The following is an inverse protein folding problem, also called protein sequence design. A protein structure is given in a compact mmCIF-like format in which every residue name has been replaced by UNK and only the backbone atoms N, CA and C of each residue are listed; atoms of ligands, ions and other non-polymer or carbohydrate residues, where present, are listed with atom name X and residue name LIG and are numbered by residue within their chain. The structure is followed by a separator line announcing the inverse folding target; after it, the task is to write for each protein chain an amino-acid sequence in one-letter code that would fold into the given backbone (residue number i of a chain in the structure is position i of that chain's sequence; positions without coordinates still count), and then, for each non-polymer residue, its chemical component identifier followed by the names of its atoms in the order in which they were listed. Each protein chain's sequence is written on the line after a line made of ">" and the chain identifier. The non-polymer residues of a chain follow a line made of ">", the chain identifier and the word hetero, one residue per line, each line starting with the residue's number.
data_IF_927368657155
#
_entry.id   IF_927368657155
#
_cell.length_a   1.000
_cell.length_b   1.000
_cell.length_c   1.000
_cell.angle_alpha   90.00
_cell.angle_beta   90.00
_cell.angle_gamma   90.00
#
_symmetry.space_group_name_H-M   'P 1'
#
loop_
_entity.id
_entity.type
_entity.pdbx_description
1 polymer ?
#
# COMPACT_ATOMS: atom_id res chain seq x y z
N UNK A 1 -0.19 34.84 -3.27
CA UNK A 1 -1.14 34.42 -3.05
C UNK A 1 0.27 34.25 -1.41
N UNK A 2 -1.50 34.67 -0.55
CA UNK A 2 -0.44 34.55 1.27
C UNK A 2 -0.08 33.78 1.32
N UNK A 3 1.26 33.51 2.58
CA UNK A 3 2.00 32.33 2.37
C UNK A 3 1.47 31.91 4.10
N UNK A 4 0.47 32.52 4.87
CA UNK A 4 0.04 31.98 5.96
C UNK A 4 -0.74 30.53 5.37
N UNK A 5 -1.48 31.00 4.48
CA UNK A 5 -2.06 29.52 4.24
C UNK A 5 -1.62 28.11 3.71
N UNK A 6 -0.09 28.15 2.87
CA UNK A 6 0.91 27.52 1.91
C UNK A 6 0.64 25.98 3.03
N UNK A 7 -0.38 25.55 3.93
CA UNK A 7 -0.60 24.64 4.83
C UNK A 7 -1.34 24.09 4.05
N UNK A 8 -2.44 24.61 3.15
CA UNK A 8 -3.31 23.87 1.95
C UNK A 8 -2.62 23.11 1.01
N UNK A 9 -1.15 23.09 0.94
CA UNK A 9 -0.92 22.53 0.00
C UNK A 9 -0.55 21.22 0.20
N UNK A 10 -0.63 20.10 -0.69
CA UNK A 10 -0.12 18.90 0.14
C UNK A 10 1.03 18.56 0.05
N UNK A 11 1.97 19.69 -0.51
CA UNK A 11 3.42 19.35 -0.16
C UNK A 11 3.80 20.06 0.63
N UNK A 12 2.81 20.44 1.29
CA UNK A 12 3.28 21.31 2.90
C UNK A 12 3.34 20.20 4.31
N UNK A 13 4.01 20.22 5.08
CA UNK A 13 4.53 19.17 5.77
C UNK A 13 2.95 19.10 6.85
N UNK A 14 3.11 20.54 7.26
CA UNK A 14 1.36 20.07 8.12
C UNK A 14 0.30 20.01 7.29
N UNK A 15 0.32 20.10 6.53
CA UNK A 15 -1.00 19.81 5.90
C UNK A 15 -2.24 18.47 5.57
N UNK A 16 -0.96 17.13 6.01
CA UNK A 16 -1.51 16.06 7.43
C UNK A 16 -2.03 16.60 8.55
N UNK A 17 -1.53 16.89 9.22
CA UNK A 17 -2.29 17.59 10.34
C UNK A 17 -3.37 18.73 10.40
N UNK A 18 -3.31 19.29 9.34
CA UNK A 18 -4.67 20.11 9.50
C UNK A 18 -5.77 19.54 8.70
N UNK A 19 -5.63 18.57 7.61
CA UNK A 19 -6.45 17.59 7.17
C UNK A 19 -6.90 16.55 8.18
N UNK A 20 -6.11 15.87 8.98
CA UNK A 20 -6.69 15.09 10.04
C UNK A 20 -7.67 16.37 11.59
N UNK A 21 -6.92 17.62 11.73
CA UNK A 21 -7.76 18.22 11.80
C UNK A 21 -9.45 18.50 11.54
N UNK A 22 -9.15 18.87 10.12
CA UNK A 22 -10.81 18.97 9.77
C UNK A 22 -11.14 17.98 9.67
N UNK A 23 -11.04 16.77 9.35
CA UNK A 23 -11.92 15.36 9.58
C UNK A 23 -12.31 15.15 10.83
N UNK A 24 -11.48 15.23 11.92
CA UNK A 24 -11.99 15.07 13.35
C UNK A 24 -13.20 15.92 13.77
N UNK A 25 -12.81 17.68 13.42
CA UNK A 25 -14.10 18.35 13.83
C UNK A 25 -15.36 18.51 12.92
N UNK A 26 -14.96 17.30 11.49
CA UNK A 26 -15.91 17.03 10.81
C UNK A 26 -17.03 16.30 11.32
N UNK A 27 -16.29 14.85 12.02
CA UNK A 27 -16.87 13.91 12.95
C UNK A 27 -17.78 15.05 13.91
N UNK A 28 -17.45 15.43 14.47
CA UNK A 28 -17.81 16.35 16.08
C UNK A 28 -19.39 16.97 15.41
N UNK A 29 -18.66 17.36 14.52
CA UNK A 29 -20.05 18.42 13.90
C UNK A 29 -21.39 17.77 12.94
N UNK A 30 -20.69 16.49 12.56
CA UNK A 30 -21.39 15.67 11.65
C UNK A 30 -21.15 14.01 12.20
N UNK A 31 -21.73 13.83 13.29
CA UNK A 31 -21.70 12.39 14.07
C UNK A 31 -22.51 11.23 13.31
N UNK A 32 -22.24 10.22 12.93
CA UNK A 32 -22.77 9.38 12.43
C UNK A 32 -24.11 8.82 13.11
N UNK A 33 -25.53 8.82 12.51
CA UNK A 33 -26.53 8.86 13.26
C UNK A 33 -26.22 7.20 14.18
N UNK A 34 -26.80 7.26 15.41
CA UNK A 34 -26.55 6.52 16.46
C UNK A 34 -25.48 6.16 17.23
N UNK A 35 -24.57 7.28 16.98
CA UNK A 35 -23.09 7.20 17.67
C UNK A 35 -23.44 7.70 19.08
N UNK A 36 -23.85 8.88 18.93
CA UNK A 36 -24.62 9.13 20.82
C UNK A 36 -25.06 8.07 21.67
N UNK A 37 -25.92 7.28 20.83
CA UNK A 37 -26.75 6.44 21.66
C UNK A 37 -25.69 5.21 21.97
N UNK A 38 -24.95 4.96 20.94
CA UNK A 38 -24.04 3.70 21.60
C UNK A 38 -22.88 4.25 22.29
N UNK A 39 -22.25 5.57 22.13
CA UNK A 39 -21.69 6.34 24.00
C UNK A 39 -21.88 6.13 24.82
N UNK A 40 -23.41 6.74 25.15
CA UNK A 40 -24.09 6.47 25.88
C UNK A 40 -24.07 5.38 26.63
N UNK A 41 -24.33 3.96 26.07
CA UNK A 41 -24.41 3.08 26.60
C UNK A 41 -23.27 2.49 26.97
N UNK A 42 -21.83 2.60 26.16
CA UNK A 42 -20.63 2.23 26.46
C UNK A 42 -20.33 2.34 27.81
N UNK A 43 -20.95 3.92 28.35
CA UNK A 43 -20.49 4.70 29.61
C UNK A 43 -20.85 3.93 30.70
N UNK A 44 -22.12 3.40 30.98
CA UNK A 44 -22.96 2.75 31.92
C UNK A 44 -22.25 1.01 31.94
N UNK A 45 -21.93 0.73 30.77
CA UNK A 45 -21.61 -0.76 30.88
C UNK A 45 -19.96 -0.96 30.85
N UNK A 46 -19.21 -1.29 32.01
CA UNK A 46 -17.84 -0.85 31.99
C UNK A 46 -17.25 -2.37 31.29
N UNK A 47 -17.97 -3.55 31.06
CA UNK A 47 -17.42 -4.78 30.11
C UNK A 47 -17.41 -4.55 28.15
N UNK A 48 -18.20 -3.45 28.12
CA UNK A 48 -18.75 -2.90 26.88
C UNK A 48 -16.97 -2.49 26.33
N UNK A 49 -16.68 -1.30 27.21
CA UNK A 49 -15.35 -0.93 27.38
C UNK A 49 -14.04 -2.09 27.23
N UNK A 50 -13.82 -2.88 27.91
CA UNK A 50 -13.16 -3.83 28.32
C UNK A 50 -12.57 -4.33 26.83
N UNK A 51 -14.31 -5.21 26.51
CA UNK A 51 -14.13 -5.55 25.40
C UNK A 51 -13.25 -5.07 23.98
N UNK A 52 -14.07 -3.50 24.09
CA UNK A 52 -13.27 -2.68 22.81
C UNK A 52 -11.84 -2.46 23.18
N UNK A 53 -11.61 -2.63 24.03
CA UNK A 53 -9.51 -2.19 24.27
C UNK A 53 -9.04 -3.77 24.08
N UNK A 54 -9.43 -4.95 24.66
CA UNK A 54 -9.05 -6.03 23.94
C UNK A 54 -9.10 -6.39 22.68
N UNK A 55 -10.37 -5.77 22.12
CA UNK A 55 -10.40 -5.99 20.03
C UNK A 55 -9.59 -4.89 19.71
N UNK A 56 -9.02 -4.22 20.09
CA UNK A 56 -8.22 -3.28 19.82
C UNK A 56 -6.71 -3.37 19.71
N UNK A 57 -6.50 -4.13 20.97
CA UNK A 57 -4.84 -5.11 21.60
C UNK A 57 -4.60 -6.32 20.38
N UNK A 58 -5.81 -6.53 20.56
CA UNK A 58 -5.77 -7.89 19.44
C UNK A 58 -5.63 -7.31 18.17
N UNK A 59 -6.69 -6.54 17.11
CA UNK A 59 -6.00 -6.22 16.09
C UNK A 59 -4.60 -5.52 15.87
N UNK A 60 -3.96 -4.65 16.85
CA UNK A 60 -3.41 -3.63 16.88
C UNK A 60 -1.69 -5.18 16.95
N UNK A 61 -2.04 -6.25 17.36
CA UNK A 61 -1.06 -7.28 17.87
C UNK A 61 -1.22 -8.10 16.19
N UNK A 62 -2.73 -8.46 15.51
CA UNK A 62 -2.51 -8.61 14.52
C UNK A 62 -1.74 -8.15 13.18
N UNK A 63 -2.16 -6.61 13.34
CA UNK A 63 -1.07 -5.65 11.97
C UNK A 63 0.08 -5.79 12.53
N UNK A 64 0.25 -6.15 13.33
CA UNK A 64 1.74 -5.98 13.81
C UNK A 64 2.88 -7.36 13.48
N UNK A 65 2.00 -8.44 13.25
CA UNK A 65 2.21 -9.87 13.30
C UNK A 65 2.60 -10.14 11.54
N UNK A 66 1.25 -9.01 10.87
CA UNK A 66 1.68 -9.06 9.20
C UNK A 66 2.37 -8.48 8.64
N UNK A 67 2.99 -7.33 9.68
CA UNK A 67 4.07 -5.91 8.94
C UNK A 67 5.22 -7.14 9.64
N UNK A 68 5.52 -7.89 10.59
CA UNK A 68 6.57 -8.49 10.93
C UNK A 68 7.28 -9.96 9.91
N UNK A 69 5.84 -10.42 9.42
CA UNK A 69 5.82 -11.19 8.48
C UNK A 69 6.41 -11.11 7.16
N UNK A 70 5.92 -9.87 6.46
CA UNK A 70 5.91 -9.25 5.12
C UNK A 70 7.55 -8.83 5.40
N UNK A 71 7.52 -8.26 6.14
CA UNK A 71 9.35 -7.81 6.50
C UNK A 71 10.27 -8.87 6.33
N UNK A 72 9.92 -10.37 7.06
CA UNK A 72 10.25 -11.15 7.19
C UNK A 72 10.73 -12.04 5.63
N UNK A 73 9.70 -11.89 4.95
CA UNK A 73 9.14 -12.32 3.74
C UNK A 73 10.37 -11.58 2.57
N UNK A 74 9.89 -10.08 2.60
CA UNK A 74 10.79 -9.68 2.40
C UNK A 74 12.56 -9.70 2.22
N UNK A 75 13.16 -9.72 3.55
CA UNK A 75 14.20 -10.60 3.90
C UNK A 75 14.70 -11.86 3.50
N UNK A 76 13.84 -12.72 3.06
CA UNK A 76 13.72 -14.24 2.74
C UNK A 76 14.16 -13.85 1.55
N UNK A 77 13.31 -13.32 0.07
CA UNK A 77 13.52 -13.26 -0.67
C UNK A 77 14.62 -12.57 -1.18
N UNK A 78 15.62 -11.23 -0.47
CA UNK A 78 16.73 -10.93 -0.59
C UNK A 78 17.94 -12.04 -0.33
N UNK A 79 17.93 -12.83 0.49
CA UNK A 79 19.05 -14.01 1.34
C UNK A 79 18.73 -14.58 0.08
N UNK A 80 17.71 -14.87 -0.96
CA UNK A 80 17.35 -16.06 -1.67
C UNK A 80 18.23 -15.71 -2.81
N UNK A 81 17.86 -14.41 -3.35
CA UNK A 81 18.24 -13.35 -5.08
C UNK A 81 19.84 -13.87 -4.37
N UNK A 82 20.47 -13.14 -2.75
CA UNK A 82 21.54 -13.29 -2.52
C UNK A 82 22.62 -14.64 -3.01
N UNK A 83 21.65 -15.75 -2.80
CA UNK A 83 22.17 -17.01 -2.80
C UNK A 83 22.20 -17.61 -4.36
N UNK A 84 21.90 -16.91 -5.47
CA UNK A 84 21.69 -17.48 -6.86
C UNK A 84 23.19 -16.99 -7.23
N UNK A 85 23.81 -18.35 -7.76
CA UNK A 85 24.68 -17.79 -8.46
C UNK A 85 24.64 -17.75 -9.88
N UNK A 86 24.54 -16.21 -9.63
CA UNK A 86 24.53 -15.33 -11.01
C UNK A 86 26.16 -16.10 -12.30
N UNK A 87 27.10 -17.12 -11.99
CA UNK A 87 27.99 -17.24 -12.96
C UNK A 87 27.34 -18.77 -13.41
N UNK A 88 26.47 -19.67 -12.85
CA UNK A 88 26.14 -20.62 -13.49
C UNK A 88 24.82 -20.57 -14.33
N UNK A 89 25.22 -19.75 -15.64
CA UNK A 89 24.36 -19.78 -16.86
C UNK A 89 25.01 -20.62 -18.11
N UNK A 90 23.60 -20.83 -18.69
CA UNK A 90 23.46 -21.41 -20.31
C UNK A 90 23.59 -20.67 -21.19
N UNK A 91 24.17 -19.66 -21.72
CA UNK A 91 23.83 -19.15 -23.64
C UNK A 91 23.66 -19.60 -24.04
N UNK A 92 22.08 -19.85 -24.69
CA UNK A 92 21.32 -20.35 -25.62
C UNK A 92 21.03 -19.83 -26.86
N UNK A 93 21.55 -18.27 -27.00
CA UNK A 93 21.21 -17.42 -28.26
C UNK A 93 22.33 -16.12 -27.85
N UNK A 94 22.65 -15.62 -28.47
CA UNK A 94 22.96 -14.27 -28.50
C UNK A 94 22.37 -12.98 -29.58
N UNK A 95 21.92 -12.36 -29.19
CA UNK A 95 20.88 -11.77 -30.10
C UNK A 95 22.27 -10.66 -30.55
N UNK A 96 21.93 -10.12 -31.65
CA UNK A 96 23.10 -8.87 -32.59
C UNK A 96 21.81 -8.12 -32.79
N UNK A 97 22.41 -7.15 -32.43
CA UNK A 97 21.43 -5.78 -33.03
C UNK A 97 22.35 -5.04 -34.16
N UNK A 98 21.16 -4.84 -35.29
CA UNK A 98 22.39 -4.12 -36.44
C UNK A 98 22.31 -2.70 -36.18
N UNK A 99 23.34 -1.56 -36.28
CA UNK A 99 23.54 -0.31 -36.09
C UNK A 99 22.23 0.83 -36.43
N UNK A 100 21.57 0.18 -37.29
CA UNK A 100 20.76 0.68 -37.84
C UNK A 100 18.26 0.33 -37.20
N UNK A 101 18.91 -0.85 -36.16
CA UNK A 101 17.85 -1.22 -36.12
C UNK A 101 16.93 -0.63 -35.18
N UNK A 102 17.88 -0.12 -34.48
CA UNK A 102 17.11 1.03 -33.33
C UNK A 102 15.79 2.04 -33.34
N UNK A 103 16.04 2.11 -35.03
CA UNK A 103 15.56 3.58 -35.32
C UNK A 103 14.20 2.96 -35.61
N UNK A 104 14.04 2.01 -36.09
CA UNK A 104 12.48 1.26 -36.15
C UNK A 104 11.79 0.46 -35.04
N UNK A 105 12.44 0.85 -33.98
CA UNK A 105 12.22 0.37 -32.29
C UNK A 105 10.90 1.18 -31.88
N UNK A 106 9.83 0.98 -31.05
CA UNK A 106 8.85 1.75 -30.55
C UNK A 106 9.60 2.62 -29.50
N UNK A 107 9.15 4.00 -29.01
CA UNK A 107 9.91 4.57 -28.49
C UNK A 107 9.61 3.63 -26.64
N UNK A 108 10.81 3.75 -26.10
CA UNK A 108 10.58 2.74 -24.83
C UNK A 108 9.39 3.29 -23.96
N UNK A 109 8.98 2.42 -23.13
CA UNK A 109 7.50 2.81 -22.48
C UNK A 109 8.38 3.47 -21.21
N UNK A 110 7.77 3.83 -20.00
CA UNK A 110 7.81 4.80 -18.84
C UNK A 110 7.49 3.24 -17.90
N UNK A 111 8.26 3.48 -17.02
CA UNK A 111 8.65 2.16 -15.67
C UNK A 111 7.01 2.13 -15.52
N UNK A 112 5.88 3.36 -15.27
CA UNK A 112 4.42 3.46 -15.00
C UNK A 112 3.80 2.35 -15.70
N UNK A 113 4.35 2.66 -17.18
CA UNK A 113 3.41 2.37 -18.17
C UNK A 113 3.67 0.76 -17.92
N UNK A 114 5.27 0.46 -17.98
CA UNK A 114 5.38 -1.03 -17.81
C UNK A 114 5.07 -2.17 -16.32
N UNK A 115 4.90 -1.05 -15.38
CA UNK A 115 4.43 -2.05 -13.96
C UNK A 115 2.57 -2.01 -14.46
N UNK A 116 2.02 -1.24 -15.04
CA UNK A 116 0.51 -1.07 -15.22
C UNK A 116 0.41 -2.37 -16.44
N UNK A 117 0.94 -2.53 -17.14
CA UNK A 117 1.05 -3.82 -18.22
C UNK A 117 1.14 -4.62 -17.38
N UNK A 118 2.04 -5.00 -16.78
CA UNK A 118 2.52 -6.50 -16.07
C UNK A 118 1.52 -6.92 -14.84
N UNK A 119 0.58 -6.05 -14.60
CA UNK A 119 -0.51 -6.26 -13.12
C UNK A 119 -1.90 -5.85 -14.06
N UNK A 120 -1.63 -5.73 -15.68
CA UNK A 120 -3.30 -6.05 -15.81
C UNK A 120 -2.84 -8.32 -16.64
N UNK A 121 -1.33 -8.22 -17.17
CA UNK A 121 -1.14 -10.07 -17.36
C UNK A 121 -1.20 -10.61 -16.11
N UNK A 122 -1.15 -10.26 -14.97
CA UNK A 122 -1.10 -11.22 -14.06
C UNK A 122 -2.78 -11.30 -13.24
N UNK A 123 -3.62 -10.37 -13.76
CA UNK A 123 -5.22 -10.58 -13.44
C UNK A 123 -5.74 -11.62 -14.79
N UNK A 124 -5.39 -11.41 -15.78
CA UNK A 124 -6.27 -12.26 -16.88
C UNK A 124 -5.53 -14.29 -16.51
N UNK A 125 -4.30 -14.75 -16.06
CA UNK A 125 -4.08 -15.84 -15.49
C UNK A 125 -5.23 -16.32 -14.31
N UNK A 126 -5.86 -15.76 -13.78
CA UNK A 126 -5.98 -16.21 -12.73
C UNK A 126 -7.58 -16.66 -12.92
N UNK A 127 -8.17 -16.17 -14.20
CA UNK A 127 -9.77 -16.69 -14.83
C UNK A 127 -10.26 -17.97 -15.38
N UNK A 128 -9.14 -18.52 -15.60
CA UNK A 128 -9.30 -20.01 -16.39
C UNK A 128 -8.71 -21.06 -15.93
N UNK A 129 -8.49 -21.24 -14.23
CA UNK A 129 -8.71 -22.55 -14.05
C UNK A 129 -10.08 -22.73 -13.09
N UNK A 130 -11.03 -22.23 -13.57
CA UNK A 130 -12.10 -23.27 -13.03
C UNK A 130 -12.84 -23.83 -14.24
N UNK A 131 -13.12 -24.85 -14.75
CA UNK A 131 -14.52 -26.00 -15.35
C UNK A 131 -13.51 -27.27 -15.78
#
# INVERSE_FOLDING_TARGET
>A
MNPQFHFLKPTHSIFMFFTALADAYSKVLMPLKGLTQKLRKSIVDRTTVLEHCLHRFEWEKSQEQARQKAEDEIEQERIEMAMIDWHDFVVVESINFADDEDEALPMPMTLEEVIRRSKVSTKDGDEEEIV
#
